data_IF_972529668740
#
_entry.id   IF_972529668740
#
_cell.length_a   1.000
_cell.length_b   1.000
_cell.length_c   1.000
_cell.angle_alpha   90.00
_cell.angle_beta   90.00
_cell.angle_gamma   90.00
#
_symmetry.space_group_name_H-M   'P 1'
#
loop_
_entity.id
_entity.type
_entity.pdbx_description
1 polymer ?
#
# COMPACT_ATOMS: atom_id res chain seq x y z
N UNK A 1 -12.81 8.04 3.96
CA UNK A 1 -13.03 8.88 4.95
C UNK A 1 -14.74 8.17 4.72
N UNK A 2 -14.84 7.34 5.93
CA UNK A 2 -16.11 6.97 6.52
C UNK A 2 -17.30 6.55 5.29
N UNK A 3 -16.67 6.13 4.24
CA UNK A 3 -17.48 5.61 3.51
C UNK A 3 -17.66 6.57 2.49
N UNK A 4 -17.53 8.51 2.37
CA UNK A 4 -18.39 9.46 1.58
C UNK A 4 -16.94 9.68 0.53
N UNK A 5 -16.97 9.86 -0.65
CA UNK A 5 -16.21 10.28 -1.53
C UNK A 5 -16.42 11.22 -2.04
N UNK A 6 -15.33 12.71 -2.59
CA UNK A 6 -15.34 13.53 -2.54
C UNK A 6 -14.55 13.80 -4.11
N UNK A 7 -15.16 14.48 -4.72
CA UNK A 7 -14.62 15.22 -5.81
C UNK A 7 -13.97 16.79 -5.62
N UNK A 8 -12.46 16.55 -6.02
CA UNK A 8 -11.42 17.69 -6.16
C UNK A 8 -11.16 17.90 -7.64
N UNK A 9 -12.00 19.20 -7.93
CA UNK A 9 -11.19 19.90 -9.20
C UNK A 9 -9.66 19.80 -9.36
N UNK A 10 -9.46 20.18 -10.63
CA UNK A 10 -7.66 20.55 -10.67
C UNK A 10 -7.81 21.34 -11.72
N UNK A 11 -7.40 22.62 -11.42
CA UNK A 11 -7.34 24.01 -12.57
C UNK A 11 -6.21 23.62 -13.22
N UNK A 12 -5.68 23.13 -13.01
CA UNK A 12 -3.71 23.03 -14.62
C UNK A 12 -3.17 21.94 -13.85
N UNK A 13 -2.69 21.38 -14.74
CA UNK A 13 -1.05 20.99 -14.76
C UNK A 13 -0.57 21.35 -15.83
N UNK A 14 1.05 21.52 -15.03
CA UNK A 14 1.62 22.25 -16.53
C UNK A 14 3.40 21.83 -16.45
N UNK A 15 4.20 21.69 -17.54
CA UNK A 15 5.59 21.44 -17.95
C UNK A 15 6.15 23.01 -17.08
N UNK A 16 7.19 22.46 -16.17
CA UNK A 16 8.19 23.39 -15.72
C UNK A 16 9.55 22.71 -15.88
N UNK A 17 10.41 23.22 -15.93
CA UNK A 17 12.25 23.09 -15.65
C UNK A 17 12.27 23.33 -14.11
N UNK A 18 13.02 21.89 -13.53
CA UNK A 18 13.02 22.39 -12.10
C UNK A 18 14.56 23.63 -12.10
N UNK A 19 14.37 24.31 -10.77
CA UNK A 19 15.53 25.37 -10.49
C UNK A 19 16.86 24.79 -10.04
N UNK A 20 17.93 24.97 -10.45
CA UNK A 20 18.49 25.16 -9.46
C UNK A 20 18.94 25.97 -8.00
N UNK A 21 19.66 25.53 -7.11
CA UNK A 21 19.46 26.47 -5.65
C UNK A 21 21.00 27.11 -5.06
N UNK A 22 20.45 27.99 -4.72
CA UNK A 22 20.98 28.87 -3.96
C UNK A 22 21.68 28.39 -2.29
N UNK A 23 22.98 28.08 -2.38
CA UNK A 23 23.39 27.90 -0.71
C UNK A 23 23.97 29.00 -0.18
N UNK A 24 23.22 29.29 0.96
CA UNK A 24 24.54 30.46 1.50
C UNK A 24 24.60 30.53 2.69
N UNK A 25 24.02 29.32 3.45
CA UNK A 25 24.61 28.67 5.11
C UNK A 25 25.39 28.12 5.19
N UNK A 26 25.65 27.19 4.06
CA UNK A 26 26.73 26.16 4.32
C UNK A 26 28.20 26.44 3.95
N UNK A 27 28.63 27.70 3.30
CA UNK A 27 29.36 28.32 2.91
C UNK A 27 29.89 29.78 3.66
N UNK A 28 30.36 29.92 4.71
CA UNK A 28 31.09 31.58 5.20
C UNK A 28 31.61 32.26 4.10
N UNK A 29 30.86 33.68 3.69
CA UNK A 29 31.24 34.22 2.95
C UNK A 29 31.38 34.08 1.32
N UNK A 30 30.52 32.97 0.95
CA UNK A 30 30.61 32.49 -0.74
C UNK A 30 29.03 31.81 -0.72
N UNK A 31 28.83 31.78 -1.98
CA UNK A 31 27.37 31.42 -2.34
C UNK A 31 27.39 29.76 -3.01
N UNK A 32 27.22 28.50 -2.55
CA UNK A 32 26.64 27.20 -3.07
C UNK A 32 26.51 27.60 -4.20
N UNK A 33 26.12 26.91 -5.19
CA UNK A 33 25.31 27.00 -6.35
C UNK A 33 25.09 25.24 -6.26
N UNK A 34 23.99 24.70 -6.40
CA UNK A 34 23.89 23.16 -6.28
C UNK A 34 22.64 22.75 -7.78
N UNK A 35 22.70 22.75 -8.56
CA UNK A 35 22.33 22.19 -9.97
C UNK A 35 22.15 21.03 -10.26
N UNK A 36 21.77 20.08 -9.13
CA UNK A 36 21.62 19.04 -9.49
C UNK A 36 20.70 17.92 -9.73
N UNK A 37 19.44 19.23 -9.88
CA UNK A 37 18.04 19.40 -10.61
C UNK A 37 17.29 20.33 -11.34
N UNK A 38 18.29 20.97 -12.04
CA UNK A 38 18.45 22.31 -13.06
C UNK A 38 18.04 21.40 -14.47
N UNK A 39 16.92 22.19 -14.76
CA UNK A 39 16.65 21.47 -15.84
C UNK A 39 15.68 20.22 -16.02
N UNK A 40 15.63 19.34 -14.69
CA UNK A 40 15.01 18.34 -14.75
C UNK A 40 13.16 18.44 -15.20
N UNK A 41 12.69 17.93 -15.77
CA UNK A 41 11.30 18.31 -15.86
C UNK A 41 10.50 17.91 -14.84
N UNK A 42 9.69 19.53 -14.64
CA UNK A 42 8.99 19.23 -13.71
C UNK A 42 7.20 19.59 -14.02
N UNK A 43 6.38 18.62 -13.37
CA UNK A 43 5.36 18.75 -13.40
C UNK A 43 4.49 19.28 -12.22
N UNK A 44 3.95 20.93 -12.62
CA UNK A 44 3.12 21.20 -11.82
C UNK A 44 1.68 21.09 -11.65
N UNK A 45 0.75 20.53 -10.80
CA UNK A 45 -0.52 20.05 -10.18
C UNK A 45 -1.16 20.97 -9.26
N UNK A 46 -1.61 21.73 -10.13
CA UNK A 46 -2.90 22.42 -8.79
C UNK A 46 -4.31 22.43 -8.48
N UNK A 47 -4.80 22.08 -7.44
CA UNK A 47 -6.18 21.83 -7.10
C UNK A 47 -6.93 22.83 -7.10
N UNK A 48 -7.97 22.99 -7.28
CA UNK A 48 -9.63 23.51 -7.15
C UNK A 48 -9.54 23.95 -5.49
N UNK A 49 -9.78 25.07 -4.57
CA UNK A 49 -9.53 24.94 -3.77
C UNK A 49 -11.21 24.22 -2.61
N UNK A 50 -11.26 23.17 -3.20
CA UNK A 50 -12.49 22.43 -2.80
C UNK A 50 -12.06 21.27 -1.17
N UNK A 51 -10.77 21.52 -1.09
CA UNK A 51 -10.75 20.67 0.35
C UNK A 51 -11.00 21.54 1.44
N UNK A 52 -11.31 21.00 2.35
CA UNK A 52 -12.00 21.29 4.02
C UNK A 52 -11.48 21.20 4.96
N UNK A 53 -10.28 20.09 5.14
CA UNK A 53 -9.87 19.31 6.43
C UNK A 53 -8.66 19.15 5.55
N UNK A 54 -7.90 19.11 6.51
CA UNK A 54 -6.18 18.26 6.45
C UNK A 54 -5.94 16.74 6.42
N UNK A 55 -7.14 16.14 6.49
CA UNK A 55 -7.48 14.77 5.70
C UNK A 55 -7.71 14.96 4.48
N UNK A 56 -8.40 16.31 3.92
CA UNK A 56 -8.73 15.51 2.66
C UNK A 56 -7.84 16.38 1.66
N UNK A 57 -6.80 16.55 2.72
CA UNK A 57 -5.71 17.43 1.47
C UNK A 57 -4.54 16.25 1.51
N UNK A 58 -4.37 15.44 2.59
CA UNK A 58 -3.49 14.38 2.51
C UNK A 58 -4.40 13.18 1.80
N UNK A 59 -5.59 12.97 1.47
CA UNK A 59 -6.65 12.03 0.71
C UNK A 59 -6.22 11.98 -0.79
N UNK A 60 -6.15 13.45 -0.76
CA UNK A 60 -5.97 13.84 -2.43
C UNK A 60 -4.25 14.21 -3.15
N UNK A 61 -3.49 14.28 -1.53
CA UNK A 61 -1.85 14.09 -1.96
C UNK A 61 -1.32 12.65 -2.33
N UNK A 62 -2.09 11.65 -1.42
CA UNK A 62 -2.27 10.73 -1.75
C UNK A 62 -2.31 10.09 -3.22
N UNK A 63 -3.47 10.34 -3.72
CA UNK A 63 -4.21 9.74 -5.05
C UNK A 63 -3.60 10.31 -5.91
N UNK A 64 -3.07 11.59 -6.13
CA UNK A 64 -1.87 11.82 -6.86
C UNK A 64 -0.48 11.32 -6.99
N UNK A 65 0.09 11.04 -6.01
CA UNK A 65 1.21 10.47 -5.53
C UNK A 65 0.91 9.22 -6.30
N UNK A 66 -0.38 8.31 -6.05
CA UNK A 66 -0.45 7.30 -6.74
C UNK A 66 -0.98 7.01 -8.07
N UNK A 67 -1.15 8.44 -8.47
CA UNK A 67 -1.20 8.22 -9.86
C UNK A 67 -0.34 8.42 -10.72
N UNK A 68 0.46 9.39 -10.17
CA UNK A 68 2.21 9.74 -10.98
C UNK A 68 3.05 8.31 -11.20
N UNK A 69 3.04 7.46 -9.70
CA UNK A 69 3.68 6.23 -9.37
C UNK A 69 3.31 5.79 -10.59
N UNK A 70 1.89 5.26 -10.75
CA UNK A 70 1.31 4.54 -11.71
C UNK A 70 1.47 4.50 -13.64
N UNK A 71 1.84 5.89 -13.97
CA UNK A 71 2.17 6.25 -14.87
C UNK A 71 3.88 6.34 -15.37
N UNK A 72 4.44 5.96 -13.89
CA UNK A 72 5.87 6.24 -14.19
C UNK A 72 6.50 7.30 -14.43
N UNK A 73 5.60 8.35 -14.13
CA UNK A 73 6.40 9.93 -13.77
C UNK A 73 7.71 10.26 -12.71
N UNK A 74 7.01 9.49 -11.91
CA UNK A 74 8.42 9.63 -11.12
C UNK A 74 8.02 8.80 -9.70
N UNK A 75 9.59 8.71 -8.81
CA UNK A 75 9.27 7.13 -7.98
C UNK A 75 8.63 7.69 -6.66
N UNK A 76 7.94 9.31 -6.65
CA UNK A 76 7.26 9.81 -5.48
C UNK A 76 7.79 9.93 -4.28
N UNK A 77 9.24 10.14 -3.88
CA UNK A 77 10.19 9.88 -3.08
C UNK A 77 10.12 11.93 -2.65
N UNK A 78 9.01 11.82 -1.34
CA UNK A 78 8.88 13.13 -0.91
C UNK A 78 10.45 13.44 -0.16
N UNK A 79 10.85 12.77 0.28
CA UNK A 79 12.26 13.38 1.04
C UNK A 79 12.86 13.80 0.53
N UNK A 80 13.51 12.89 -1.09
CA UNK A 80 14.23 13.45 -1.95
C UNK A 80 13.69 14.55 -3.18
N UNK A 81 12.52 15.21 -2.45
CA UNK A 81 11.85 15.72 -3.76
C UNK A 81 11.43 15.51 -4.93
N UNK A 82 11.23 14.27 -5.55
CA UNK A 82 10.62 13.92 -6.65
C UNK A 82 9.36 14.20 -6.32
N UNK A 83 8.83 14.14 -5.40
CA UNK A 83 7.33 14.50 -5.30
C UNK A 83 7.27 15.56 -4.19
N UNK A 84 6.91 17.16 -4.41
CA UNK A 84 6.56 18.17 -3.77
C UNK A 84 5.47 18.49 -3.32
N UNK A 85 5.04 18.86 -2.32
CA UNK A 85 3.64 19.32 -2.35
C UNK A 85 3.63 20.58 -1.12
N UNK A 86 3.10 22.17 -1.79
CA UNK A 86 3.42 22.95 -1.25
C UNK A 86 1.55 22.97 -0.83
N UNK A 87 0.76 23.45 0.43
CA UNK A 87 -0.51 23.67 0.86
C UNK A 87 -0.80 25.26 1.05
N UNK A 88 -1.65 25.77 0.05
CA UNK A 88 -2.31 26.87 0.72
C UNK A 88 -3.96 26.92 1.71
N UNK A 89 -3.11 27.71 2.54
CA UNK A 89 -4.45 27.25 3.75
C UNK A 89 -5.22 29.28 4.01
N UNK A 90 -6.23 28.77 4.15
CA UNK A 90 -6.81 29.49 4.72
C UNK A 90 -8.12 29.12 5.64
N UNK A 91 -8.44 30.16 6.74
CA UNK A 91 -9.61 30.10 7.29
C UNK A 91 -10.68 31.42 7.06
N UNK A 92 -12.16 30.73 6.88
CA UNK A 92 -13.20 31.62 6.93
C UNK A 92 -14.26 31.80 8.06
N UNK A 93 -15.53 32.58 8.31
CA UNK A 93 -16.39 32.46 8.72
C UNK A 93 -17.21 31.64 7.97
N UNK A 94 -18.35 30.69 8.85
CA UNK A 94 -19.12 29.49 7.80
C UNK A 94 -20.04 30.38 7.30
N UNK A 95 -20.58 31.79 7.53
CA UNK A 95 -21.56 32.37 6.80
C UNK A 95 -21.01 33.22 5.24
N UNK A 96 -19.96 33.44 5.45
CA UNK A 96 -19.28 34.04 4.56
C UNK A 96 -18.61 33.13 2.89
N UNK A 97 -19.22 33.84 1.65
CA UNK A 97 -18.77 33.33 0.65
C UNK A 97 -17.64 33.08 0.17
N UNK A 98 -16.94 34.66 0.71
CA UNK A 98 -15.56 34.41 -0.06
C UNK A 98 -14.47 34.06 1.12
N UNK A 99 -13.47 33.66 0.19
CA UNK A 99 -12.30 32.99 1.27
C UNK A 99 -11.56 33.80 2.22
N UNK A 100 -10.97 33.40 3.34
CA UNK A 100 -9.56 34.01 3.58
C UNK A 100 -8.61 34.26 3.45
N UNK A 101 -7.75 35.55 3.58
CA UNK A 101 -6.40 34.96 3.47
C UNK A 101 -5.32 33.79 3.20
N UNK A 102 -4.84 33.64 2.46
CA UNK A 102 -4.33 32.38 2.31
C UNK A 102 -2.54 32.34 2.90
N UNK A 103 -1.95 31.41 3.78
CA UNK A 103 -0.30 31.19 3.47
C UNK A 103 -0.26 29.94 3.08
N UNK A 104 0.92 30.41 2.35
CA UNK A 104 1.54 28.49 1.61
C UNK A 104 2.12 28.38 2.50
N UNK A 105 2.33 27.37 2.34
CA UNK A 105 3.00 26.53 3.66
C UNK A 105 4.08 25.49 2.86
N UNK A 106 5.20 25.36 3.26
CA UNK A 106 6.57 24.68 2.81
C UNK A 106 7.23 24.30 3.40
N UNK A 107 8.15 23.14 2.82
CA UNK A 107 9.09 22.23 3.47
C UNK A 107 8.23 21.46 3.62
N UNK A 108 7.14 20.52 3.33
CA UNK A 108 6.87 19.48 3.44
C UNK A 108 7.23 18.01 2.76
N UNK A 109 7.76 17.30 3.45
CA UNK A 109 8.38 15.84 3.09
C UNK A 109 7.44 14.82 3.62
N UNK A 110 6.30 15.25 3.84
CA UNK A 110 6.32 13.91 4.01
C UNK A 110 4.05 13.78 4.17
N UNK A 111 3.67 12.78 4.13
CA UNK A 111 2.52 12.93 4.29
C UNK A 111 1.49 13.27 5.87
N UNK A 112 2.43 12.53 6.64
CA UNK A 112 2.00 13.16 8.35
C UNK A 112 2.26 14.52 8.07
N UNK A 113 3.55 15.13 7.77
CA UNK A 113 3.62 16.55 7.93
C UNK A 113 2.63 17.60 7.36
N UNK A 114 2.20 16.81 6.08
CA UNK A 114 1.01 17.72 5.26
C UNK A 114 0.04 18.27 6.40
N UNK A 115 -0.53 16.89 7.20
CA UNK A 115 -1.65 17.06 8.02
C UNK A 115 -1.72 17.96 9.03
N UNK A 116 -0.27 17.99 9.71
CA UNK A 116 0.19 18.55 10.55
C UNK A 116 0.46 19.93 10.66
N UNK A 117 1.03 20.15 9.40
CA UNK A 117 1.61 21.43 8.97
C UNK A 117 -0.01 22.34 8.70
N UNK A 118 -0.75 21.61 8.28
CA UNK A 118 -2.16 22.25 7.78
C UNK A 118 -3.18 22.54 8.90
N UNK A 119 -3.29 21.80 9.84
CA UNK A 119 -3.68 21.57 11.18
C UNK A 119 -3.33 22.53 12.16
N UNK A 120 -1.58 23.12 12.57
CA UNK A 120 -1.08 24.23 12.74
C UNK A 120 -1.47 25.43 11.96
N UNK A 121 -1.54 25.69 10.78
CA UNK A 121 -1.77 26.81 10.63
C UNK A 121 -3.36 27.63 10.42
N UNK A 122 -4.16 26.23 10.52
CA UNK A 122 -6.06 26.63 10.53
C UNK A 122 -6.06 27.12 11.88
N UNK A 123 -5.50 26.41 13.15
CA UNK A 123 -5.72 26.79 14.79
C UNK A 123 -4.66 28.10 14.65
N UNK A 124 -3.21 28.50 13.64
CA UNK A 124 -2.77 29.72 14.18
C UNK A 124 -3.86 30.99 13.45
N UNK A 125 -4.47 30.63 12.41
CA UNK A 125 -5.25 31.99 11.84
C UNK A 125 -6.44 31.85 12.44
N UNK A 126 -7.35 30.90 13.07
CA UNK A 126 -8.13 31.12 13.83
C UNK A 126 -7.75 31.64 15.28
N UNK A 127 -6.62 31.54 16.44
CA UNK A 127 -6.55 32.19 16.97
C UNK A 127 -5.92 34.12 16.39
N UNK A 128 -5.26 34.13 15.68
CA UNK A 128 -4.76 35.52 15.06
C UNK A 128 -6.28 36.70 14.73
N UNK A 129 -7.20 35.67 14.27
CA UNK A 129 -8.64 36.69 13.85
C UNK A 129 -9.37 36.55 14.71
N UNK A 130 -9.62 35.47 15.83
CA UNK A 130 -10.53 35.70 17.22
C UNK A 130 -9.73 36.99 18.06
N UNK A 131 -7.88 37.19 18.30
CA UNK A 131 -7.56 38.35 18.34
C UNK A 131 -7.50 39.48 18.15
N UNK A 132 -8.14 39.63 17.08
CA UNK A 132 -8.67 41.05 16.34
C UNK A 132 -7.44 41.02 15.68
N UNK A 133 -6.63 40.23 15.06
CA UNK A 133 -5.61 40.62 13.80
C UNK A 133 -5.74 40.44 12.41
N UNK A 134 -5.04 40.27 11.61
CA UNK A 134 -5.72 39.73 10.18
C UNK A 134 -4.30 39.10 9.48
N UNK A 135 -4.65 38.01 9.30
CA UNK A 135 -4.11 36.73 8.29
C UNK A 135 -3.24 37.75 7.30
N UNK A 136 -2.04 37.78 7.65
CA UNK A 136 -1.08 38.21 5.89
C UNK A 136 -1.04 37.63 4.76
N UNK A 137 -0.92 37.31 3.26
CA UNK A 137 -0.35 36.56 2.67
C UNK A 137 0.84 36.47 2.32
N UNK A 138 1.80 35.52 3.19
CA UNK A 138 3.28 35.16 3.25
C UNK A 138 3.54 33.76 2.81
N UNK A 139 4.51 33.45 2.84
CA UNK A 139 5.10 31.75 2.90
C UNK A 139 5.71 31.20 3.78
N UNK A 140 5.15 30.27 4.38
CA UNK A 140 5.67 29.79 5.71
C UNK A 140 6.48 28.54 5.92
N UNK A 141 7.17 28.51 6.50
CA UNK A 141 7.79 27.03 6.41
C UNK A 141 7.54 26.22 7.57
N UNK A 142 7.36 24.74 7.05
CA UNK A 142 6.90 23.90 8.39
C UNK A 142 8.10 23.58 9.20
N UNK A 143 8.26 23.84 10.64
CA UNK A 143 9.04 23.01 11.45
C UNK A 143 9.00 21.33 11.90
N UNK A 144 9.61 20.64 11.12
CA UNK A 144 9.14 19.20 11.55
C UNK A 144 9.65 18.83 13.10
N UNK A 145 10.77 19.95 13.48
CA UNK A 145 11.16 19.07 15.17
C UNK A 145 10.09 20.04 16.23
N UNK A 146 9.88 20.87 15.90
CA UNK A 146 9.09 22.06 16.78
C UNK A 146 8.03 22.18 16.50
N UNK A 147 6.62 21.43 15.36
CA UNK A 147 5.48 21.25 15.17
C UNK A 147 5.39 22.90 14.49
N UNK A 148 5.77 24.06 14.16
CA UNK A 148 4.82 24.88 13.45
C UNK A 148 5.08 25.18 12.65
N UNK A 149 4.80 26.19 12.08
CA UNK A 149 5.09 26.92 10.76
C UNK A 149 5.82 28.14 11.72
N UNK A 150 6.57 28.64 10.89
CA UNK A 150 7.48 29.96 10.76
C UNK A 150 7.33 31.15 9.25
N UNK A 151 7.06 32.78 9.62
CA UNK A 151 7.01 33.11 8.28
C UNK A 151 8.59 32.84 7.90
N UNK A 152 9.02 32.81 6.69
CA UNK A 152 10.03 32.84 5.54
C UNK A 152 9.88 34.33 5.26
N UNK A 153 9.37 34.44 4.14
CA UNK A 153 9.03 36.29 3.83
C UNK A 153 7.65 36.61 3.22
N UNK A 154 7.32 37.87 3.36
CA UNK A 154 5.99 38.12 2.81
C UNK A 154 5.90 38.29 0.96
N UNK A 155 5.24 37.97 0.83
CA UNK A 155 4.46 38.17 -1.04
C UNK A 155 4.76 39.68 -1.18
N UNK A 156 5.18 40.26 -1.43
CA UNK A 156 5.31 41.79 -1.92
C UNK A 156 5.12 41.51 -3.20
N UNK A 157 3.89 41.75 -3.82
CA UNK A 157 3.77 41.87 -5.41
C UNK A 157 3.79 40.70 -6.23
N UNK A 158 3.09 40.25 -6.65
CA UNK A 158 3.13 39.21 -7.80
C UNK A 158 3.84 39.73 -8.57
N UNK A 159 5.06 39.58 -8.54
CA UNK A 159 6.27 39.88 -9.38
C UNK A 159 6.06 39.57 -11.22
N UNK A 160 6.23 40.07 -12.01
CA UNK A 160 6.18 40.15 -13.55
C UNK A 160 6.79 38.31 -13.63
N UNK A 161 5.76 37.75 -13.83
CA UNK A 161 6.59 36.24 -14.30
C UNK A 161 6.94 36.26 -15.75
N UNK A 162 7.02 37.42 -16.07
CA UNK A 162 7.10 37.50 -17.71
C UNK A 162 6.57 36.52 -18.86
N UNK A 163 5.25 36.29 -18.62
CA UNK A 163 4.70 34.80 -19.21
C UNK A 163 4.01 35.73 -20.51
N UNK A 164 5.60 35.43 -21.29
CA UNK A 164 5.59 35.58 -22.96
C UNK A 164 6.18 34.47 -23.71
N UNK A 165 5.58 34.18 -24.97
CA UNK A 165 6.40 32.74 -25.61
C UNK A 165 8.05 33.38 -25.89
N UNK A 166 8.87 32.19 -25.69
CA UNK A 166 10.22 32.26 -25.53
C UNK A 166 10.09 32.54 -27.14
N UNK A 167 11.20 33.48 -27.64
CA UNK A 167 11.21 33.44 -29.12
C UNK A 167 12.28 32.30 -30.14
N UNK A 168 12.42 31.83 -29.16
CA UNK A 168 13.34 30.70 -29.50
C UNK A 168 12.33 29.46 -29.60
N UNK A 169 11.90 29.27 -29.40
CA UNK A 169 11.07 27.88 -28.80
C UNK A 169 9.68 28.24 -29.85
N UNK A 170 9.82 27.09 -30.80
CA UNK A 170 8.73 26.36 -31.48
C UNK A 170 7.39 26.91 -31.24
N UNK A 171 5.94 26.91 -31.60
CA UNK A 171 4.87 26.09 -31.10
C UNK A 171 4.64 24.63 -31.40
N UNK A 172 4.22 24.29 -29.87
CA UNK A 172 3.94 22.78 -29.77
C UNK A 172 3.01 22.57 -30.75
N UNK A 173 3.13 21.70 -31.52
CA UNK A 173 1.54 21.08 -32.29
C UNK A 173 1.32 19.92 -31.73
N UNK A 174 0.14 19.55 -31.15
CA UNK A 174 -0.12 17.89 -30.11
C UNK A 174 -1.61 17.73 -31.76
N UNK A 175 -1.06 16.82 -32.18
CA UNK A 175 -1.94 15.66 -33.14
C UNK A 175 -3.29 14.93 -32.62
N UNK A 176 -4.24 15.16 -32.78
CA UNK A 176 -5.03 14.03 -32.79
C UNK A 176 -4.91 12.58 -32.34
N UNK A 177 -3.80 12.06 -33.41
CA UNK A 177 -2.92 10.71 -33.57
C UNK A 177 -1.95 10.53 -32.08
N UNK A 178 -1.51 11.59 -31.76
CA UNK A 178 -0.19 12.28 -30.73
C UNK A 178 -1.17 11.42 -29.44
N UNK A 179 -2.67 12.27 -29.06
CA UNK A 179 -3.48 11.98 -28.47
C UNK A 179 -4.08 10.73 -27.96
N UNK A 180 -4.27 9.94 -29.56
CA UNK A 180 -4.47 8.34 -29.09
C UNK A 180 -3.38 7.40 -29.37
N UNK A 181 -2.39 7.95 -29.80
CA UNK A 181 -1.08 7.00 -29.36
C UNK A 181 -0.96 6.75 -27.40
N UNK A 182 -0.92 8.20 -27.08
CA UNK A 182 -0.89 8.59 -25.35
C UNK A 182 -1.84 8.04 -24.65
N UNK A 183 -2.84 7.79 -25.14
CA UNK A 183 -4.27 7.28 -24.15
C UNK A 183 -4.09 5.65 -24.45
N UNK A 184 -3.64 5.12 -25.57
CA UNK A 184 -3.48 3.47 -26.04
C UNK A 184 -2.43 3.15 -25.30
N UNK A 185 -1.66 3.93 -24.69
CA UNK A 185 -0.25 3.24 -24.01
C UNK A 185 -0.32 3.51 -22.14
N UNK A 186 -1.70 3.95 -22.12
CA UNK A 186 -1.54 4.75 -20.47
C UNK A 186 -1.75 3.34 -20.10
N UNK A 187 -1.58 2.84 -18.63
CA UNK A 187 -1.64 1.63 -18.10
C UNK A 187 -3.20 1.66 -17.40
N UNK A 188 -4.00 0.49 -16.81
CA UNK A 188 -5.15 0.18 -16.33
C UNK A 188 -5.08 1.32 -15.04
N UNK A 189 -5.53 2.48 -14.38
CA UNK A 189 -5.91 3.40 -13.45
C UNK A 189 -6.22 2.52 -12.56
N UNK A 190 -4.81 3.43 -11.35
CA UNK A 190 -5.34 2.22 -9.70
C UNK A 190 -6.32 2.11 -9.24
N UNK A 191 -7.68 2.94 -9.88
CA UNK A 191 -9.23 2.93 -9.44
C UNK A 191 -10.05 1.98 -10.34
N UNK A 192 -9.60 1.55 -11.66
CA UNK A 192 -10.33 0.40 -12.61
C UNK A 192 -10.13 -0.71 -12.11
N UNK A 193 -8.43 -0.61 -12.04
CA UNK A 193 -8.09 -2.19 -11.46
C UNK A 193 -8.39 -2.41 -10.38
N UNK A 194 -8.77 -1.51 -8.82
CA UNK A 194 -9.47 -1.93 -7.91
C UNK A 194 -10.95 -2.14 -7.71
N UNK A 195 -11.25 -1.62 -8.69
CA UNK A 195 -12.81 -2.05 -9.13
C UNK A 195 -12.81 -3.55 -9.79
N UNK A 196 -12.02 -3.94 -10.47
CA UNK A 196 -11.96 -5.00 -11.40
C UNK A 196 -11.63 -6.00 -10.70
N UNK A 197 -10.55 -6.07 -9.64
CA UNK A 197 -10.27 -6.49 -8.70
C UNK A 197 -11.38 -6.86 -7.42
N UNK A 198 -12.36 -6.11 -6.97
CA UNK A 198 -13.33 -6.40 -6.60
C UNK A 198 -14.49 -7.34 -7.31
N UNK A 199 -14.42 -6.61 -8.22
CA UNK A 199 -15.88 -7.49 -9.20
C UNK A 199 -15.18 -8.84 -9.68
N UNK A 200 -14.40 -8.97 -10.54
CA UNK A 200 -13.28 -10.19 -10.95
C UNK A 200 -12.85 -11.40 -10.27
N UNK A 201 -12.91 -10.67 -9.06
CA UNK A 201 -11.65 -11.73 -8.10
C UNK A 201 -12.78 -11.95 -6.80
N UNK A 202 -13.83 -10.98 -6.66
CA UNK A 202 -14.60 -11.30 -5.70
C UNK A 202 -13.89 -10.97 -4.26
N UNK A 203 -12.67 -9.69 -4.64
CA UNK A 203 -11.91 -9.45 -3.27
C UNK A 203 -12.65 -8.60 -2.45
N UNK A 204 -12.39 -8.49 -1.38
CA UNK A 204 -13.01 -6.95 -0.35
C UNK A 204 -12.47 -6.23 -0.91
N UNK A 205 -13.23 -5.01 -0.89
CA UNK A 205 -12.82 -3.58 -1.23
C UNK A 205 -11.70 -3.20 -0.33
N UNK A 206 -11.23 -3.49 1.10
CA UNK A 206 -9.84 -3.47 1.76
C UNK A 206 -9.07 -4.14 1.01
N UNK A 207 -9.12 -5.59 0.40
CA UNK A 207 -7.87 -6.45 0.04
C UNK A 207 -7.29 -5.66 -1.30
N UNK A 208 -8.89 -5.45 -2.44
CA UNK A 208 -8.78 -4.84 -3.45
C UNK A 208 -8.08 -3.86 -3.77
N UNK A 209 -7.93 -2.79 -2.31
CA UNK A 209 -7.51 -1.21 -2.39
C UNK A 209 -5.86 -1.44 -1.75
N UNK A 210 -5.56 -2.68 -0.89
CA UNK A 210 -4.54 -2.70 -0.61
C UNK A 210 -3.44 -3.60 -1.42
N UNK A 211 -3.89 -4.27 -2.24
CA UNK A 211 -3.36 -5.29 -3.90
C UNK A 211 -3.05 -4.22 -5.44
N UNK A 212 -4.07 -3.13 -4.87
CA UNK A 212 -3.84 -1.92 -6.05
C UNK A 212 -2.85 -0.59 -5.42
N UNK A 213 -2.31 -0.36 -4.14
CA UNK A 213 -1.51 0.53 -3.78
C UNK A 213 -0.72 0.93 -4.79
N UNK A 214 0.10 -0.20 -5.28
CA UNK A 214 0.98 0.01 -5.98
C UNK A 214 0.93 -0.69 -7.25
N UNK A 215 1.34 -0.26 -9.15
CA UNK A 215 1.36 -0.62 -10.11
C UNK A 215 2.15 -2.40 -9.84
N UNK A 216 3.28 -2.49 -9.15
CA UNK A 216 3.97 -3.60 -9.10
C UNK A 216 3.54 -4.93 -8.16
N UNK A 217 2.76 -3.97 -7.30
CA UNK A 217 1.86 -5.42 -6.22
C UNK A 217 0.57 -5.72 -7.05
N UNK A 218 0.39 -4.95 -7.74
CA UNK A 218 -1.45 -5.58 -8.43
C UNK A 218 -0.69 -6.19 -9.62
N UNK A 219 0.60 -6.55 -10.34
CA UNK A 219 1.37 -7.15 -11.12
C UNK A 219 1.64 -8.32 -10.59
N UNK A 220 2.08 -8.09 -9.43
CA UNK A 220 2.97 -9.32 -8.84
C UNK A 220 1.36 -10.33 -8.67
N UNK A 221 0.11 -9.77 -7.85
CA UNK A 221 -1.09 -10.16 -7.61
C UNK A 221 -1.25 -10.70 -8.84
N UNK A 222 -1.85 -10.45 -10.00
CA UNK A 222 -2.41 -11.12 -11.15
C UNK A 222 -1.44 -11.95 -11.72
N UNK A 223 0.02 -12.11 -11.60
CA UNK A 223 0.22 -12.81 -11.99
C UNK A 223 0.61 -14.19 -11.11
N UNK A 224 0.86 -13.84 -9.80
CA UNK A 224 0.51 -15.13 -9.17
C UNK A 224 -1.12 -15.99 -8.67
N UNK A 225 -1.87 -15.35 -8.88
CA UNK A 225 -2.97 -15.52 -9.31
C UNK A 225 -3.83 -16.54 -10.33
N UNK A 226 -2.93 -16.30 -11.57
CA UNK A 226 -3.08 -16.53 -12.87
C UNK A 226 -2.61 -17.86 -12.55
N UNK A 227 -1.52 -18.28 -11.81
CA UNK A 227 -0.83 -19.15 -11.94
C UNK A 227 -1.90 -20.31 -10.33
N UNK A 228 -2.07 -19.92 -9.61
CA UNK A 228 -2.47 -20.19 -8.20
C UNK A 228 -4.42 -20.62 -9.00
N UNK A 229 -5.28 -19.94 -9.45
CA UNK A 229 -6.12 -19.93 -9.65
C UNK A 229 -7.30 -19.57 -8.55
N UNK A 230 -7.52 -19.31 -7.51
CA UNK A 230 -7.93 -18.60 -6.30
C UNK A 230 -7.26 -17.59 -5.57
N UNK A 231 -7.95 -16.41 -5.83
CA UNK A 231 -8.21 -15.18 -6.09
C UNK A 231 -7.75 -14.90 -4.25
N UNK A 232 -8.77 -15.24 -3.51
CA UNK A 232 -8.82 -14.92 -2.05
C UNK A 232 -7.52 -15.41 -1.19
N UNK A 233 -7.20 -16.64 -1.70
CA UNK A 233 -5.97 -17.44 -1.15
C UNK A 233 -4.46 -16.64 -1.65
N UNK A 234 -4.39 -15.88 -2.56
CA UNK A 234 -3.71 -15.41 -3.45
C UNK A 234 -3.48 -14.00 -2.66
N UNK A 235 -4.24 -13.64 -2.56
CA UNK A 235 -4.67 -12.38 -1.64
C UNK A 235 -4.03 -12.52 -0.35
N UNK A 236 -4.41 -13.10 0.49
CA UNK A 236 -4.37 -13.42 1.71
C UNK A 236 -2.79 -13.85 1.99
N UNK A 237 -2.25 -15.09 1.02
CA UNK A 237 -0.86 -14.83 1.50
C UNK A 237 0.40 -13.80 1.13
N UNK A 238 0.22 -12.79 0.19
CA UNK A 238 0.17 -11.62 -0.34
C UNK A 238 0.22 -10.62 0.78
N UNK A 239 -0.48 -10.50 1.27
CA UNK A 239 -1.07 -9.45 2.12
C UNK A 239 -0.77 -9.84 3.91
N UNK A 240 -0.43 -11.39 4.02
CA UNK A 240 -0.15 -11.83 5.18
C UNK A 240 1.56 -12.26 5.06
N UNK A 241 1.90 -13.66 4.77
CA UNK A 241 3.27 -13.82 4.50
C UNK A 241 4.50 -13.37 4.00
N UNK A 242 3.97 -13.25 2.73
CA UNK A 242 4.87 -12.36 1.79
C UNK A 242 5.54 -11.29 2.84
N UNK A 243 4.44 -10.01 2.56
CA UNK A 243 3.87 -9.08 3.11
C UNK A 243 5.05 -8.84 4.78
N UNK A 244 4.45 -9.57 5.66
CA UNK A 244 5.62 -9.80 6.75
C UNK A 244 7.00 -9.84 6.48
N UNK A 245 7.44 -10.96 5.75
CA UNK A 245 8.57 -11.08 5.07
C UNK A 245 9.57 -9.53 4.74
N UNK A 246 8.31 -9.32 3.45
CA UNK A 246 9.30 -8.20 3.34
C UNK A 246 9.67 -7.01 4.21
N UNK A 247 8.63 -6.65 5.19
CA UNK A 247 8.60 -5.67 6.29
C UNK A 247 10.10 -6.24 7.02
N UNK A 248 10.12 -6.99 7.47
CA UNK A 248 11.07 -7.93 7.95
C UNK A 248 12.82 -7.51 7.62
N UNK A 249 12.41 -7.72 6.12
CA UNK A 249 14.21 -7.21 5.58
C UNK A 249 13.97 -5.82 5.24
N UNK A 250 12.98 -5.38 5.46
CA UNK A 250 13.05 -3.48 4.67
C UNK A 250 13.49 -3.96 3.02
N UNK A 251 12.67 -4.94 2.61
CA UNK A 251 12.65 -5.48 0.84
C UNK A 251 11.18 -4.61 0.22
N UNK A 252 10.93 -4.03 -1.08
CA UNK A 252 9.73 -3.76 -1.50
C UNK A 252 9.32 -5.35 -2.76
N UNK A 253 8.01 -5.23 -3.10
CA UNK A 253 7.78 -6.25 -3.88
C UNK A 253 8.67 -6.38 -5.18
N UNK A 254 9.13 -5.52 -5.45
CA UNK A 254 10.21 -5.76 -6.89
C UNK A 254 11.52 -6.76 -6.27
N UNK A 255 12.21 -6.68 -5.02
CA UNK A 255 13.25 -7.25 -4.65
C UNK A 255 12.70 -8.11 -3.78
N UNK A 256 11.83 -8.77 -3.91
CA UNK A 256 10.98 -9.94 -3.20
C UNK A 256 11.91 -11.07 -3.69
N UNK A 257 12.80 -11.83 -2.49
CA UNK A 257 13.23 -13.57 -3.53
C UNK A 257 12.18 -14.02 -4.05
N UNK A 258 11.14 -14.20 -3.47
CA UNK A 258 10.01 -14.77 -4.16
C UNK A 258 9.21 -14.67 -5.14
N UNK A 259 9.19 -14.73 -6.65
CA UNK A 259 8.53 -14.08 -7.49
C UNK A 259 6.96 -14.65 -7.39
N UNK A 260 6.22 -13.88 -8.23
CA UNK A 260 4.89 -13.75 -8.17
C UNK A 260 4.63 -15.57 -9.33
N UNK A 261 5.30 -15.99 -9.93
CA UNK A 261 5.60 -17.02 -10.22
C UNK A 261 5.87 -18.17 -9.25
N UNK A 262 6.28 -18.50 -8.14
CA UNK A 262 7.05 -18.93 -6.91
C UNK A 262 5.89 -18.86 -6.21
N UNK A 263 5.16 -18.22 -6.07
CA UNK A 263 4.19 -17.55 -5.22
C UNK A 263 3.07 -18.77 -5.38
N UNK A 264 2.26 -18.21 -6.77
CA UNK A 264 1.69 -18.82 -7.18
C UNK A 264 1.51 -19.58 -6.96
N UNK A 265 2.70 -20.88 -7.76
CA UNK A 265 2.68 -22.10 -7.35
C UNK A 265 2.99 -22.57 -6.54
N UNK A 266 3.38 -22.49 -5.27
CA UNK A 266 2.71 -22.58 -3.60
C UNK A 266 1.74 -22.70 -3.16
N UNK A 267 0.94 -21.52 -3.58
CA UNK A 267 -0.61 -21.32 -3.64
C UNK A 267 -1.54 -22.32 -4.62
N UNK A 268 -1.42 -22.58 -5.64
CA UNK A 268 -1.57 -23.99 -6.32
C UNK A 268 -1.93 -25.06 -5.48
N UNK A 269 -0.09 -25.12 -4.65
CA UNK A 269 -0.63 -26.84 -4.34
C UNK A 269 -1.40 -26.91 -2.90
N UNK A 270 -1.59 -25.25 -2.26
CA UNK A 270 -2.88 -25.33 -1.33
C UNK A 270 -4.35 -25.61 -1.72
N UNK A 271 -4.24 -24.98 -2.82
CA UNK A 271 -5.72 -24.66 -3.18
C UNK A 271 -6.23 -26.66 -3.79
N UNK A 272 -4.81 -27.22 -4.42
CA UNK A 272 -5.27 -28.47 -4.98
C UNK A 272 -4.69 -29.72 -3.46
N UNK A 273 -4.62 -29.26 -2.24
CA UNK A 273 -4.35 -29.86 -1.36
C UNK A 273 -3.36 -30.84 -1.40
N UNK A 274 -2.50 -30.38 -2.10
CA UNK A 274 -0.94 -30.91 -2.23
C UNK A 274 -0.06 -30.62 -0.81
N UNK A 275 -0.57 -29.65 -0.23
CA UNK A 275 0.08 -29.18 1.29
C UNK A 275 -0.88 -28.51 1.92
N UNK A 276 -0.52 -28.90 3.41
CA UNK A 276 -1.71 -27.91 4.11
C UNK A 276 -0.81 -26.61 4.84
N UNK A 277 -1.75 -25.40 4.76
CA UNK A 277 -1.52 -23.96 5.04
C UNK A 277 -0.01 -23.89 6.17
N UNK A 278 -0.44 -24.90 7.28
CA UNK A 278 0.83 -25.15 8.16
C UNK A 278 2.02 -25.30 7.77
N UNK A 279 2.31 -26.66 6.33
CA UNK A 279 2.99 -26.73 5.56
C UNK A 279 3.20 -25.92 4.14
N UNK A 280 2.74 -24.88 3.99
CA UNK A 280 2.91 -23.89 3.31
C UNK A 280 3.49 -23.01 3.86
N UNK A 281 3.84 -22.53 4.88
CA UNK A 281 4.67 -21.81 5.60
C UNK A 281 5.91 -22.17 5.78
N UNK A 282 6.18 -23.04 6.40
CA UNK A 282 7.56 -24.21 6.11
C UNK A 282 8.25 -24.10 4.86
N UNK A 283 7.41 -24.16 3.77
CA UNK A 283 7.90 -24.13 2.13
C UNK A 283 8.24 -22.82 1.86
N UNK A 284 6.88 -21.88 2.12
CA UNK A 284 7.58 -20.45 1.94
C UNK A 284 8.61 -20.46 2.69
N UNK A 285 8.65 -19.82 3.69
CA UNK A 285 10.22 -20.10 4.39
C UNK A 285 11.94 -20.40 3.77
N UNK A 286 11.71 -21.62 3.11
CA UNK A 286 12.56 -21.88 2.22
C UNK A 286 12.64 -21.44 1.21
N UNK A 287 11.53 -21.01 0.16
CA UNK A 287 11.69 -20.20 -0.97
C UNK A 287 12.01 -19.20 -1.00
N UNK A 288 11.50 -18.53 0.52
CA UNK A 288 12.43 -17.27 0.73
C UNK A 288 13.88 -16.94 0.92
N UNK A 289 14.50 -18.37 1.68
CA UNK A 289 15.98 -18.33 1.95
C UNK A 289 16.77 -18.91 0.36
N UNK A 290 15.75 -19.14 -0.69
CA UNK A 290 16.01 -19.14 -2.10
C UNK A 290 16.71 -20.94 -2.35
N UNK A 291 15.90 -21.86 -1.15
CA UNK A 291 16.22 -23.28 -1.89
C UNK A 291 15.23 -23.87 -2.64
N UNK A 292 14.32 -23.31 -3.87
CA UNK A 292 13.86 -23.36 -5.13
C UNK A 292 12.48 -23.16 -4.99
N UNK A 293 11.81 -23.97 -6.04
CA UNK A 293 10.56 -23.49 -6.10
C UNK A 293 9.54 -24.52 -5.28
N UNK A 294 8.20 -24.20 -4.95
CA UNK A 294 7.39 -24.97 -3.84
C UNK A 294 7.73 -26.53 -4.01
N UNK A 295 7.59 -27.15 -5.39
CA UNK A 295 7.17 -28.55 -6.20
C UNK A 295 8.83 -28.97 -5.30
N UNK A 296 9.82 -28.64 -5.94
CA UNK A 296 11.36 -29.12 -5.44
C UNK A 296 11.12 -29.00 -3.92
N UNK A 297 10.80 -28.27 -3.43
CA UNK A 297 10.81 -27.94 -1.71
C UNK A 297 9.93 -29.62 -1.10
N UNK A 298 8.68 -29.35 -1.64
CA UNK A 298 7.55 -30.17 -1.37
C UNK A 298 8.36 -31.74 -1.55
N UNK A 299 8.92 -32.15 -2.39
CA UNK A 299 9.73 -33.47 -2.99
C UNK A 299 10.57 -33.56 -1.82
N UNK A 300 11.28 -32.76 -2.00
CA UNK A 300 12.83 -32.65 -1.05
C UNK A 300 12.49 -32.94 0.41
N UNK A 301 11.70 -32.36 0.80
CA UNK A 301 11.61 -32.53 2.15
C UNK A 301 10.41 -33.32 2.24
N UNK A 302 9.93 -33.76 1.24
CA UNK A 302 8.50 -35.05 1.95
C UNK A 302 7.42 -34.32 2.23
N UNK A 303 6.81 -33.64 1.66
CA UNK A 303 6.30 -32.80 2.86
C UNK A 303 4.73 -32.59 2.13
N UNK A 304 4.25 -33.84 1.23
CA UNK A 304 2.92 -34.03 0.42
C UNK A 304 2.02 -34.43 1.39
N UNK A 305 1.00 -34.12 1.48
CA UNK A 305 -0.13 -34.01 2.03
C UNK A 305 -0.64 -35.96 2.33
N UNK A 306 -0.98 -36.40 3.32
CA UNK A 306 -1.83 -37.55 2.73
C UNK A 306 -3.00 -38.01 2.83
N UNK A 307 -3.80 -38.07 1.87
CA UNK A 307 -5.20 -37.74 1.73
C UNK A 307 -5.13 -39.50 1.19
N UNK A 308 -4.55 -40.21 1.50
CA UNK A 308 -5.41 -42.04 1.55
C UNK A 308 -5.96 -41.83 2.74
N UNK A 309 -6.96 -42.35 3.04
CA UNK A 309 -8.18 -42.64 3.87
C UNK A 309 -7.31 -43.71 4.64
N UNK A 310 -7.22 -45.02 3.57
CA UNK A 310 -6.49 -45.80 4.65
C UNK A 310 -4.81 -45.69 5.66
N UNK A 311 -4.10 -44.48 5.09
CA UNK A 311 -3.09 -44.49 5.80
C UNK A 311 -3.39 -43.28 7.03
N UNK A 312 -4.28 -42.39 7.09
CA UNK A 312 -5.02 -41.90 7.74
C UNK A 312 -5.12 -43.13 8.90
N UNK A 313 -6.37 -43.56 8.47
CA UNK A 313 -7.35 -44.58 9.55
C UNK A 313 -6.21 -45.02 10.01
N UNK A 314 -4.97 -45.84 10.28
CA UNK A 314 -4.53 -46.55 10.71
C UNK A 314 -3.45 -45.80 11.57
N UNK A 315 -3.37 -44.31 11.28
CA UNK A 315 -3.01 -43.18 12.60
C UNK A 315 -3.71 -42.94 13.85
N UNK A 316 -5.30 -42.98 13.38
CA UNK A 316 -6.21 -42.86 13.84
C UNK A 316 -6.40 -43.91 15.07
N UNK A 317 -6.38 -45.00 14.34
CA UNK A 317 -6.47 -46.04 15.22
C UNK A 317 -5.21 -46.59 16.17
N UNK A 318 -3.68 -46.19 15.66
CA UNK A 318 -2.83 -46.17 16.30
C UNK A 318 -3.29 -45.06 17.27
N UNK A 319 -3.64 -44.27 17.26
CA UNK A 319 -3.70 -43.02 18.31
C UNK A 319 -4.75 -43.24 19.39
N UNK A 320 -5.57 -43.63 19.14
CA UNK A 320 -7.04 -44.57 19.93
C UNK A 320 -6.82 -45.15 20.75
N UNK A 321 -5.57 -46.88 20.03
CA UNK A 321 -5.27 -47.37 20.68
C UNK A 321 -4.32 -46.89 22.17
N UNK A 322 -3.40 -46.19 21.72
CA UNK A 322 -2.27 -45.63 22.21
C UNK A 322 -3.08 -44.56 23.53
N UNK A 323 -3.86 -44.28 23.81
CA UNK A 323 -4.79 -43.43 24.72
C UNK A 323 -6.18 -43.70 24.98
N UNK A 324 -5.87 -45.04 25.70
CA UNK A 324 -7.33 -45.83 25.78
C UNK A 324 -8.20 -44.99 27.54
N UNK A 325 -7.70 -44.29 28.44
CA UNK A 325 -7.78 -43.31 29.21
C UNK A 325 -8.72 -42.36 28.56
N UNK A 326 -8.24 -41.50 27.36
CA UNK A 326 -8.96 -40.20 26.81
C UNK A 326 -10.28 -40.82 25.75
N UNK A 327 -10.34 -41.56 25.79
CA UNK A 327 -10.94 -42.56 24.52
C UNK A 327 -12.43 -42.90 25.51
N UNK A 328 -11.85 -43.21 26.92
CA UNK A 328 -13.33 -43.31 28.30
C UNK A 328 -13.95 -42.51 28.22
N UNK A 329 -13.15 -40.83 28.61
CA UNK A 329 -13.38 -39.85 29.00
C UNK A 329 -14.12 -39.16 28.26
N UNK A 330 -14.10 -39.35 26.72
CA UNK A 330 -14.56 -38.49 25.67
C UNK A 330 -16.45 -39.31 25.44
N UNK A 331 -15.90 -40.92 25.49
CA UNK A 331 -17.30 -41.23 25.42
C UNK A 331 -18.40 -41.30 26.65
N UNK A 332 -17.79 -40.79 27.88
CA UNK A 332 -18.44 -40.22 28.68
C UNK A 332 -18.57 -38.76 29.23
N UNK A 333 -18.26 -37.94 27.92
CA UNK A 333 -18.21 -36.58 28.32
C UNK A 333 -19.84 -36.14 27.97
N UNK A 334 -20.17 -34.89 28.28
CA UNK A 334 -21.51 -34.31 27.49
C UNK A 334 -21.05 -33.73 26.37
N UNK A 335 -22.06 -33.60 25.74
CA UNK A 335 -22.01 -33.66 23.90
C UNK A 335 -21.62 -32.42 23.93
N UNK A 336 -21.79 -31.49 24.57
CA UNK A 336 -21.01 -30.32 25.13
C UNK A 336 -19.60 -29.69 25.06
N UNK A 337 -18.89 -30.77 25.90
CA UNK A 337 -17.75 -30.76 25.90
C UNK A 337 -16.78 -32.01 25.04
N UNK A 338 -17.54 -32.65 24.12
CA UNK A 338 -16.50 -33.85 22.91
C UNK A 338 -16.16 -32.83 22.37
N UNK A 339 -16.56 -31.71 22.09
CA UNK A 339 -16.43 -30.69 20.47
C UNK A 339 -14.59 -30.05 20.57
N UNK A 340 -14.68 -29.78 22.33
CA UNK A 340 -13.15 -29.64 22.69
C UNK A 340 -12.52 -30.66 23.24
N UNK A 341 -12.79 -31.80 23.55
CA UNK A 341 -12.03 -33.05 23.48
C UNK A 341 -11.46 -33.73 22.25
N UNK A 342 -11.98 -33.25 21.08
CA UNK A 342 -11.62 -33.86 19.52
C UNK A 342 -10.59 -32.94 19.39
N UNK A 343 -10.13 -31.95 19.62
CA UNK A 343 -8.85 -31.40 19.11
C UNK A 343 -7.47 -32.40 20.13
N UNK A 344 -7.83 -32.64 21.19
CA UNK A 344 -7.04 -33.83 21.76
C UNK A 344 -5.98 -34.39 20.33
N UNK A 345 -6.91 -35.15 20.21
CA UNK A 345 -6.78 -36.28 19.54
C UNK A 345 -6.55 -36.10 18.27
N UNK A 346 -7.24 -34.84 17.36
CA UNK A 346 -6.47 -34.58 16.31
C UNK A 346 -5.17 -33.84 16.34
N UNK A 347 -4.66 -33.57 17.37
CA UNK A 347 -3.22 -32.88 17.80
C UNK A 347 -2.21 -34.21 18.29
N UNK A 348 -2.63 -35.42 18.35
CA UNK A 348 -2.15 -36.44 18.59
C UNK A 348 -2.08 -37.01 16.91
N UNK A 349 -2.90 -37.07 16.18
CA UNK A 349 -2.53 -37.58 14.38
C UNK A 349 -1.78 -36.97 13.62
N UNK A 350 -2.22 -35.24 14.09
CA UNK A 350 -0.93 -34.23 13.65
C UNK A 350 0.17 -34.37 13.94
N UNK A 351 0.31 -35.19 15.29
CA UNK A 351 2.05 -35.17 15.56
C UNK A 351 2.39 -36.43 15.21
N UNK A 352 2.01 -37.75 15.03
CA UNK A 352 2.11 -39.03 14.79
C UNK A 352 2.43 -38.66 12.67
N UNK A 353 1.73 -38.10 12.03
CA UNK A 353 1.80 -37.84 10.84
C UNK A 353 2.89 -36.83 10.80
N UNK A 354 3.33 -35.82 10.98
CA UNK A 354 4.28 -34.36 11.36
C UNK A 354 3.61 -33.60 10.22
N UNK A 355 2.26 -33.14 10.79
CA UNK A 355 1.34 -32.21 9.52
C UNK A 355 0.94 -32.71 8.89
N UNK A 356 1.18 -34.07 8.25
CA UNK A 356 0.56 -34.39 6.88
C UNK A 356 -0.16 -34.89 6.94
N UNK A 357 -1.25 -35.80 7.57
CA UNK A 357 -2.85 -36.03 7.69
C UNK A 357 -3.87 -34.71 7.34
N UNK A 358 -4.64 -34.88 6.47
CA UNK A 358 -6.00 -34.23 5.91
C UNK A 358 -7.02 -34.10 7.44
N UNK A 359 -6.60 -32.45 7.75
CA UNK A 359 -7.07 -32.37 8.96
C UNK A 359 -8.87 -32.79 9.00
N UNK A 360 -9.10 -32.34 7.80
CA UNK A 360 -10.51 -32.52 7.47
C UNK A 360 -11.25 -34.21 7.75
N UNK A 361 -10.28 -34.78 7.12
CA UNK A 361 -10.82 -36.58 6.86
C UNK A 361 -10.47 -37.32 8.49
N UNK A 362 -9.59 -36.21 9.03
CA UNK A 362 -8.72 -36.67 10.48
C UNK A 362 -10.03 -36.03 11.65
N UNK A 363 -10.90 -35.15 11.36
CA UNK A 363 -11.68 -34.91 12.11
C UNK A 363 -12.92 -35.81 11.59
N UNK A 364 -13.61 -36.23 10.42
CA UNK A 364 -14.28 -37.02 10.44
C UNK A 364 -13.87 -38.44 10.91
N UNK A 365 -12.53 -38.81 10.90
CA UNK A 365 -12.54 -40.34 10.87
C UNK A 365 -12.92 -40.65 12.62
N UNK A 366 -12.19 -39.41 13.24
CA UNK A 366 -12.11 -39.40 14.55
C UNK A 366 -13.66 -39.25 15.30
N UNK A 367 -14.48 -38.50 14.22
CA UNK A 367 -15.70 -38.60 14.73
C UNK A 367 -16.77 -40.00 14.79
N UNK A 368 -16.56 -40.64 13.81
CA UNK A 368 -16.84 -42.56 13.12
C UNK A 368 -16.51 -42.86 13.97
N UNK A 369 -15.25 -43.07 15.33
CA UNK A 369 -14.59 -44.07 15.75
C UNK A 369 -14.63 -43.86 17.46
N UNK A 370 -15.09 -42.42 17.84
CA UNK A 370 -14.85 -42.42 19.10
C UNK A 370 -16.60 -42.41 19.74
#
# INVERSE_FOLDING_TARGET
>A
MDGESKIIGVTRAHLEEDAGKSLHEDFRGMTGIDLNRAGTPLLEIVSEPDMRSAKEAVAYARKIHQIVRYLGICDGNMQEGSFRCDANVSVKLKEHAEFGTRAELKNINSFRFLERAINFEVERQIDLIESGGKVVQETRLYDADKDETRSMRSKEEANDYRYFPDPDLLPVEISDAMIDDVKSALPEMPDMRRDRFESDFELSQQDAESLTASREMADYFETANAIAGDAKLTANWIMGELSAAMNREGRDIVTSPVTAELLGGMVRRIADKTISGKLAKDVFEAMWNGEGSADAIIEAKGLKQITDTGAIEAIVDEVLASNPQQVENYRNAPDDKKGKMIGFFVGQVMKMSKGKANPQQVNQLLREKL
#
